data_IF_344031425687
#
_entry.id   IF_344031425687
#
_cell.length_a   1.000
_cell.length_b   1.000
_cell.length_c   1.000
_cell.angle_alpha   90.00
_cell.angle_beta   90.00
_cell.angle_gamma   90.00
#
_symmetry.space_group_name_H-M   'P 1'
#
loop_
_entity.id
_entity.type
_entity.pdbx_description
1 polymer ?
#
# COMPACT_ATOMS: atom_id res chain seq x y z
N UNK A 1 -10.60 3.44 2.33
CA UNK A 1 -10.07 2.22 2.66
C UNK A 1 -9.56 1.83 1.54
N UNK A 2 -8.22 1.29 1.71
CA UNK A 2 -7.44 0.56 0.49
C UNK A 2 -7.90 -0.90 0.55
N UNK A 3 -7.87 -1.41 -0.85
CA UNK A 3 -8.13 -2.81 -0.94
C UNK A 3 -6.93 -3.44 -0.59
N UNK A 4 -6.61 -4.80 -0.48
CA UNK A 4 -7.81 -5.79 -0.75
C UNK A 4 -8.22 -5.54 0.97
N UNK A 5 -9.81 -5.98 0.67
CA UNK A 5 -10.19 -5.87 2.05
C UNK A 5 -11.98 -6.42 2.26
N UNK A 6 -12.25 -6.88 3.14
CA UNK A 6 -13.77 -7.18 3.16
C UNK A 6 -14.44 -6.28 3.21
N UNK A 7 -15.45 -6.06 2.23
CA UNK A 7 -16.13 -5.12 1.98
C UNK A 7 -17.82 -5.90 1.63
N UNK A 8 -18.02 -7.04 2.11
CA UNK A 8 -19.70 -7.78 2.30
C UNK A 8 -20.66 -7.19 3.11
N UNK A 9 -20.48 -6.59 4.36
CA UNK A 9 -21.44 -5.77 4.56
C UNK A 9 -21.44 -4.06 4.78
N UNK A 10 -20.77 -3.53 3.84
CA UNK A 10 -20.32 -2.34 3.41
C UNK A 10 -20.71 -1.78 1.85
N UNK A 11 -21.45 -0.62 1.66
CA UNK A 11 -21.46 -0.08 -0.10
C UNK A 11 -20.04 0.63 -0.17
N UNK A 12 -19.96 1.17 -1.30
CA UNK A 12 -18.56 1.49 -1.54
C UNK A 12 -18.70 2.02 -2.56
N UNK A 13 -17.68 3.43 -2.86
CA UNK A 13 -17.80 3.93 -4.06
C UNK A 13 -16.21 3.84 -4.41
N UNK A 14 -15.72 3.48 -5.38
CA UNK A 14 -14.20 3.48 -5.59
C UNK A 14 -13.66 4.53 -6.19
N UNK A 15 -12.92 5.52 -5.54
CA UNK A 15 -12.10 6.16 -6.21
C UNK A 15 -11.03 6.03 -7.67
N UNK A 16 -10.88 6.95 -8.42
CA UNK A 16 -10.65 7.10 -9.78
C UNK A 16 -9.18 6.79 -9.69
N UNK A 17 -8.18 7.13 -8.37
CA UNK A 17 -6.91 7.17 -8.12
C UNK A 17 -6.39 5.86 -7.52
N UNK A 18 -5.71 5.08 -8.43
CA UNK A 18 -5.19 3.93 -8.16
C UNK A 18 -3.92 4.25 -7.57
N UNK A 19 -3.15 3.08 -6.70
CA UNK A 19 -2.26 3.51 -5.13
C UNK A 19 -1.29 2.13 -6.18
N UNK A 20 -0.50 3.05 -6.91
CA UNK A 20 1.42 2.03 -6.99
C UNK A 20 1.94 1.23 -5.85
N UNK A 21 2.38 0.40 -5.69
CA UNK A 21 3.28 -0.41 -4.79
C UNK A 21 4.36 -0.29 -5.38
N UNK A 22 5.28 -0.27 -4.55
CA UNK A 22 6.81 -0.47 -4.55
C UNK A 22 7.28 -0.15 -3.45
N UNK A 23 8.87 -0.24 -3.35
CA UNK A 23 9.65 -0.51 -2.11
C UNK A 23 9.83 1.41 -1.93
N UNK A 24 9.84 1.31 -0.55
CA UNK A 24 11.01 2.62 0.03
C UNK A 24 11.93 2.05 0.72
N UNK A 25 13.65 2.36 0.15
CA UNK A 25 14.82 2.29 0.39
C UNK A 25 15.56 3.32 0.69
N UNK A 26 16.33 2.95 1.56
CA UNK A 26 17.42 4.12 1.65
C UNK A 26 18.47 4.40 0.38
N UNK A 27 18.43 5.34 0.22
CA UNK A 27 18.89 6.24 -1.38
C UNK A 27 20.32 5.61 -1.99
N UNK A 28 21.00 4.90 -0.80
CA UNK A 28 22.29 4.73 -0.90
C UNK A 28 22.54 2.77 -1.49
N UNK A 29 21.16 2.57 -1.27
CA UNK A 29 20.81 1.16 -1.43
C UNK A 29 21.58 0.80 -2.82
N UNK A 30 21.82 -0.74 -3.68
CA UNK A 30 21.68 -0.93 -4.19
C UNK A 30 20.62 -1.28 -5.46
N UNK A 31 19.01 -1.54 -4.56
CA UNK A 31 18.24 -1.35 -5.16
C UNK A 31 17.72 -0.03 -5.48
N UNK A 32 18.07 1.11 -4.70
CA UNK A 32 17.55 2.39 -4.83
C UNK A 32 17.99 2.76 -6.54
N UNK A 33 18.18 2.23 -6.97
CA UNK A 33 19.30 2.38 -8.35
C UNK A 33 18.39 1.95 -9.21
N UNK A 34 17.60 1.17 -8.84
CA UNK A 34 17.05 0.24 -10.24
C UNK A 34 15.96 1.72 -10.43
N UNK A 35 14.86 1.34 -11.83
CA UNK A 35 14.10 1.91 -12.02
C UNK A 35 12.53 1.18 -11.60
N UNK A 36 12.88 -0.29 -11.00
CA UNK A 36 12.16 -0.76 -10.91
C UNK A 36 12.64 -2.00 -10.03
N UNK A 37 11.55 -2.77 -9.60
CA UNK A 37 11.94 -3.81 -8.35
C UNK A 37 11.13 -5.24 -9.32
N UNK A 38 11.89 -6.52 -9.21
CA UNK A 38 11.38 -7.51 -9.86
C UNK A 38 11.22 -8.37 -8.75
N UNK A 39 10.58 -9.26 -8.81
CA UNK A 39 10.46 -10.75 -7.78
C UNK A 39 11.39 -11.45 -7.32
N UNK A 40 12.54 -11.30 -8.19
CA UNK A 40 14.47 -11.69 -8.03
C UNK A 40 15.06 -10.86 -7.07
N UNK A 41 14.57 -9.97 -6.81
CA UNK A 41 14.84 -8.73 -5.60
C UNK A 41 15.02 -9.32 -4.78
N UNK A 42 13.73 -9.38 -4.41
CA UNK A 42 13.35 -10.06 -2.85
C UNK A 42 14.22 -11.18 -2.28
N UNK A 43 14.99 -12.37 -2.88
CA UNK A 43 15.58 -12.92 -2.52
C UNK A 43 16.05 -13.48 -0.97
N UNK A 44 16.64 -11.95 -1.11
CA UNK A 44 17.09 -11.11 0.34
C UNK A 44 17.29 -10.16 1.16
N UNK A 45 15.73 -9.56 0.73
CA UNK A 45 15.36 -8.02 1.36
C UNK A 45 14.79 -8.35 2.43
N UNK A 46 15.22 -7.74 4.21
CA UNK A 46 14.63 -7.99 4.73
C UNK A 46 13.54 -7.15 4.64
N UNK A 47 11.98 -7.56 4.71
CA UNK A 47 10.83 -6.58 4.54
C UNK A 47 9.93 -6.45 5.48
N UNK A 48 9.91 -5.10 5.88
CA UNK A 48 8.71 -4.56 6.16
C UNK A 48 7.68 -3.84 6.00
N UNK A 49 6.65 -4.65 6.12
CA UNK A 49 5.35 -4.96 5.58
C UNK A 49 3.92 -4.47 6.12
N UNK A 50 2.82 -3.92 5.56
CA UNK A 50 1.60 -4.06 6.65
C UNK A 50 1.33 -5.15 7.69
N UNK A 51 1.10 -5.36 8.88
CA UNK A 51 0.59 -6.47 9.71
C UNK A 51 -0.61 -7.02 9.10
N UNK A 52 -1.55 -6.51 7.66
CA UNK A 52 -2.87 -6.93 7.47
C UNK A 52 -2.60 -8.01 6.52
N UNK A 53 -3.01 -8.85 7.24
CA UNK A 53 -3.06 -10.29 6.38
C UNK A 53 -3.82 -10.49 4.81
N UNK A 54 -4.14 -9.70 4.34
CA UNK A 54 -4.74 -9.12 2.86
C UNK A 54 -3.39 -8.84 2.18
N UNK A 55 -2.63 -7.96 2.55
CA UNK A 55 -0.97 -7.34 2.09
C UNK A 55 -0.76 -8.05 2.07
N UNK A 56 -0.06 -9.04 2.87
CA UNK A 56 0.73 -10.07 3.07
C UNK A 56 0.57 -11.38 2.12
N UNK A 57 -0.98 -11.40 1.92
CA UNK A 57 -1.12 -12.30 0.89
C UNK A 57 -1.24 -11.93 -0.57
N UNK A 58 -1.42 -10.83 -0.80
CA UNK A 58 -1.24 -9.95 -2.21
C UNK A 58 -0.24 -9.87 -2.36
N UNK A 59 0.92 -9.39 -1.71
CA UNK A 59 2.41 -9.52 -2.36
C UNK A 59 2.93 -11.05 -2.33
N UNK A 60 2.93 -12.08 -1.36
CA UNK A 60 3.14 -13.14 -1.27
C UNK A 60 2.35 -13.71 -2.66
N UNK A 61 1.35 -13.42 -3.02
CA UNK A 61 0.66 -14.38 -4.63
C UNK A 61 1.74 -13.64 -5.58
N UNK A 62 1.99 -12.45 -5.46
CA UNK A 62 2.95 -11.14 -6.47
C UNK A 62 4.17 -11.72 -6.77
N UNK A 63 4.72 -12.43 -5.36
CA UNK A 63 6.00 -12.90 -5.60
C UNK A 63 5.76 -14.99 -6.15
N UNK A 64 5.01 -15.08 -6.11
CA UNK A 64 4.70 -16.52 -6.41
C UNK A 64 4.95 -17.67 -5.30
N UNK A 65 5.02 -17.15 -4.25
CA UNK A 65 5.02 -17.87 -2.93
C UNK A 65 4.07 -17.87 -1.85
N UNK A 66 4.15 -18.67 -0.86
CA UNK A 66 3.61 -18.66 0.01
C UNK A 66 3.37 -17.67 1.26
N UNK A 67 2.45 -17.46 1.75
CA UNK A 67 2.61 -15.69 2.82
C UNK A 67 3.56 -16.31 3.58
N UNK A 68 3.44 -17.29 4.75
CA UNK A 68 4.43 -17.88 5.57
C UNK A 68 5.90 -18.03 4.81
N UNK A 69 6.42 -17.73 3.70
CA UNK A 69 7.93 -17.79 2.70
C UNK A 69 8.34 -16.29 2.87
N UNK A 70 7.41 -15.28 3.13
CA UNK A 70 7.85 -13.89 3.09
C UNK A 70 9.14 -13.96 4.43
N UNK A 71 9.79 -13.10 4.30
CA UNK A 71 10.84 -12.49 4.82
C UNK A 71 10.46 -11.44 5.67
N UNK A 72 9.51 -11.61 6.21
CA UNK A 72 9.30 -10.02 6.97
C UNK A 72 10.24 -10.65 8.14
N UNK A 73 10.94 -8.82 8.06
CA UNK A 73 11.67 -8.61 9.34
C UNK A 73 11.13 -8.00 10.62
N UNK A 74 10.03 -6.60 9.81
CA UNK A 74 8.79 -6.20 10.58
C UNK A 74 7.69 -5.55 10.27
N UNK A 75 6.14 -5.39 10.74
CA UNK A 75 5.33 -5.20 10.52
C UNK A 75 5.28 -3.63 11.01
N UNK A 76 4.34 -3.17 10.03
CA UNK A 76 4.28 -1.51 9.94
C UNK A 76 2.35 -1.36 10.46
N UNK A 77 2.23 -0.13 10.99
CA UNK A 77 0.66 0.52 10.55
C UNK A 77 0.57 1.91 9.84
N UNK A 78 1.60 2.57 10.48
CA UNK A 78 1.87 3.78 10.19
C UNK A 78 3.16 4.36 9.45
N UNK A 79 3.48 5.15 8.36
CA UNK A 79 4.53 4.59 7.73
C UNK A 79 5.78 5.34 7.86
N UNK A 80 4.99 6.75 8.92
CA UNK A 80 6.23 7.21 9.51
C UNK A 80 7.00 6.92 10.53
N UNK A 81 6.85 5.67 11.04
CA UNK A 81 7.38 4.58 11.87
C UNK A 81 8.80 4.33 11.39
N UNK A 82 8.70 4.07 9.84
CA UNK A 82 9.48 3.35 9.07
C UNK A 82 10.45 3.96 8.34
N UNK A 83 10.17 5.20 8.40
CA UNK A 83 11.89 5.62 8.23
C UNK A 83 13.06 5.91 9.01
N UNK A 84 13.04 6.05 10.48
CA UNK A 84 13.81 5.69 11.04
C UNK A 84 14.46 4.07 10.84
N UNK A 85 13.65 3.34 10.55
CA UNK A 85 14.44 1.69 10.44
C UNK A 85 14.85 1.70 9.24
N UNK A 86 14.42 2.01 7.80
CA UNK A 86 15.23 2.43 6.33
C UNK A 86 16.48 3.04 6.37
N UNK A 87 16.28 4.04 7.68
CA UNK A 87 17.67 4.83 7.93
C UNK A 87 18.77 4.16 8.49
N UNK A 88 18.59 3.52 9.60
CA UNK A 88 19.54 2.42 9.96
C UNK A 88 19.78 1.37 9.24
N UNK A 89 19.13 1.01 8.10
CA UNK A 89 19.58 -0.21 7.43
C UNK A 89 19.30 -1.50 7.80
N UNK A 90 17.61 -1.52 9.02
CA UNK A 90 17.03 -2.23 9.47
C UNK A 90 16.21 -3.56 8.10
N UNK A 91 15.84 -2.84 7.09
CA UNK A 91 15.07 -3.62 5.91
C UNK A 91 14.50 -2.21 4.82
N UNK A 92 13.87 -2.98 3.84
CA UNK A 92 13.09 -2.03 2.61
C UNK A 92 11.40 -2.16 3.07
N UNK A 93 10.70 -1.19 2.87
CA UNK A 93 9.63 -1.51 3.01
C UNK A 93 8.83 -1.26 1.84
N UNK A 94 7.44 -2.29 1.60
CA UNK A 94 6.34 -2.19 1.10
C UNK A 94 5.49 -1.29 1.06
N UNK A 95 5.42 -0.39 0.43
CA UNK A 95 4.15 0.80 0.76
C UNK A 95 3.72 1.00 -0.66
N UNK A 96 2.25 2.11 -0.76
CA UNK A 96 2.28 2.96 -1.82
C UNK A 96 2.38 3.88 -1.89
N UNK A 97 2.69 3.93 -3.33
CA UNK A 97 3.31 5.89 -3.83
C UNK A 97 2.74 7.36 -3.11
N UNK A 98 1.33 7.06 -2.93
CA UNK A 98 0.62 7.72 -2.29
C UNK A 98 1.37 8.56 -1.04
N UNK A 99 1.86 7.62 -0.30
CA UNK A 99 2.05 7.75 1.48
C UNK A 99 3.19 8.05 1.40
N UNK A 100 4.23 7.89 0.43
CA UNK A 100 5.63 8.99 0.41
C UNK A 100 6.16 9.35 -0.58
N UNK A 101 5.25 10.29 -1.75
CA UNK A 101 5.34 11.03 -2.36
C UNK A 101 5.60 12.27 -2.22
N UNK A 102 5.52 12.79 -0.77
CA UNK A 102 5.66 13.82 0.19
C UNK A 102 7.09 13.91 1.14
N UNK A 103 7.99 12.84 1.22
CA UNK A 103 8.71 12.42 2.06
C UNK A 103 10.15 12.28 1.80
N UNK A 104 11.21 12.27 3.09
CA UNK A 104 12.60 12.70 3.11
C UNK A 104 13.30 12.60 2.02
N UNK A 105 14.41 13.36 1.52
CA UNK A 105 15.39 12.93 0.70
C UNK A 105 16.68 11.79 0.96
N UNK A 106 15.98 11.42 1.63
CA UNK A 106 17.27 9.82 2.58
C UNK A 106 16.78 8.56 1.72
N UNK A 107 15.60 8.79 1.18
CA UNK A 107 14.80 7.86 1.08
C UNK A 107 14.06 7.86 -0.51
N UNK A 108 14.08 6.35 -1.13
CA UNK A 108 13.59 6.44 -2.51
C UNK A 108 12.70 5.29 -2.70
N UNK A 109 11.59 5.65 -3.37
CA UNK A 109 10.38 4.61 -3.80
C UNK A 109 10.87 4.17 -5.03
N UNK A 110 10.83 2.79 -5.10
CA UNK A 110 11.07 2.41 -6.43
C UNK A 110 9.93 1.28 -6.79
N UNK A 111 9.47 1.28 -7.94
CA UNK A 111 7.89 0.90 -8.01
C UNK A 111 7.99 -0.56 -8.30
N UNK A 112 7.18 -1.34 -7.92
CA UNK A 112 7.27 -2.96 -8.24
C UNK A 112 7.14 -3.01 -9.74
N UNK A 113 7.84 -4.08 -10.40
CA UNK A 113 7.32 -5.11 -11.68
C UNK A 113 7.30 -6.47 -12.12
N UNK A 114 6.13 -6.88 -12.28
CA UNK A 114 4.60 -6.47 -12.43
C UNK A 114 4.27 -5.28 -11.56
N UNK A 115 3.86 -4.65 -12.14
CA UNK A 115 3.14 -3.40 -11.13
C UNK A 115 1.60 -4.34 -10.43
N UNK A 116 1.95 -3.71 -9.32
CA UNK A 116 0.71 -3.86 -8.28
C UNK A 116 -0.20 -2.29 -8.23
N UNK A 117 -1.12 -3.04 -8.20
CA UNK A 117 -2.35 -1.47 -8.05
C UNK A 117 -3.12 -2.08 -6.90
N UNK A 118 -3.66 -0.85 -6.36
CA UNK A 118 -4.81 -0.62 -5.21
C UNK A 118 -5.88 0.27 -5.36
N UNK A 119 -7.10 0.47 -4.97
CA UNK A 119 -7.69 1.38 -4.91
C UNK A 119 -7.80 1.84 -3.92
N UNK A 120 -8.36 3.06 -3.61
CA UNK A 120 -8.84 3.76 -2.21
C UNK A 120 -10.44 3.70 -2.59
N UNK A 121 -11.48 3.42 -1.94
CA UNK A 121 -12.53 3.35 -1.35
C UNK A 121 -13.32 4.04 -0.61
N UNK A 122 -14.61 4.47 -0.64
CA UNK A 122 -15.31 5.41 0.62
C UNK A 122 -16.30 4.14 0.72
N UNK A 123 -16.42 3.88 1.53
CA UNK A 123 -16.77 3.12 2.46
C UNK A 123 -18.50 3.00 3.77
N UNK A 124 -19.29 2.34 3.90
CA UNK A 124 -20.48 2.45 4.92
C UNK A 124 -21.32 1.66 4.95
N UNK A 125 -22.21 1.53 6.07
CA UNK A 125 -22.42 0.45 6.15
C UNK A 125 -24.04 0.00 5.78
N UNK A 126 -23.91 -1.21 5.01
CA UNK A 126 -25.42 -1.66 4.12
C UNK A 126 -26.26 -1.30 4.98
N UNK A 127 -27.79 -0.74 4.77
CA UNK A 127 -28.77 -0.71 5.52
C UNK A 127 -28.92 0.24 6.73
N UNK A 128 -28.31 0.79 6.79
CA UNK A 128 -27.97 2.18 7.89
C UNK A 128 -28.79 3.12 7.34
N UNK A 129 -30.02 3.53 8.52
CA UNK A 129 -30.13 4.96 7.90
C UNK A 129 -29.05 6.02 8.17
N UNK A 130 -29.09 6.88 6.78
CA UNK A 130 -27.68 7.97 6.79
C UNK A 130 -29.03 9.39 6.45
N UNK A 131 -27.88 10.10 7.33
CA UNK A 131 -28.52 11.38 7.77
C UNK A 131 -28.63 11.96 6.42
N UNK A 132 -29.44 13.48 6.47
CA UNK A 132 -29.39 14.04 5.09
C UNK A 132 -27.51 14.52 4.90
N UNK A 133 -26.85 14.70 5.94
CA UNK A 133 -25.61 15.43 5.85
C UNK A 133 -24.55 14.24 5.18
N UNK A 134 -25.11 13.21 5.74
CA UNK A 134 -24.32 11.94 5.15
C UNK A 134 -24.62 11.55 3.45
N UNK A 135 -26.04 11.82 3.48
CA UNK A 135 -26.35 11.62 1.86
C UNK A 135 -25.82 12.53 1.46
N UNK A 136 -25.58 14.13 1.82
CA UNK A 136 -25.17 14.94 0.80
C UNK A 136 -23.70 15.01 0.89
N UNK A 137 -22.71 14.40 1.54
CA UNK A 137 -21.52 14.37 1.80
C UNK A 137 -21.26 12.54 0.05
N UNK A 138 -22.09 11.90 0.89
CA UNK A 138 -21.55 10.46 -0.15
C UNK A 138 -22.13 11.64 -1.93
N UNK A 139 -23.28 12.29 -1.93
CA UNK A 139 -23.43 12.32 -3.24
C UNK A 139 -22.38 13.56 -3.79
N UNK A 140 -21.93 14.75 -3.11
CA UNK A 140 -20.55 15.44 -3.30
C UNK A 140 -19.46 14.48 -3.54
N UNK A 141 -19.24 13.41 -3.19
CA UNK A 141 -18.27 12.23 -3.22
C UNK A 141 -18.86 12.01 -4.75
N UNK A 142 -19.56 11.15 -5.20
CA UNK A 142 -20.06 10.75 -6.26
C UNK A 142 -19.74 12.08 -7.60
N UNK A 143 -20.44 12.64 -7.40
CA UNK A 143 -20.18 14.13 -8.13
C UNK A 143 -18.78 14.28 -8.79
N UNK A 144 -17.91 14.65 -7.36
CA UNK A 144 -16.59 14.79 -7.63
C UNK A 144 -15.83 13.72 -8.18
N UNK A 145 -15.88 13.01 -8.41
CA UNK A 145 -15.03 11.23 -8.85
C UNK A 145 -16.02 10.02 -9.78
N UNK A 146 -17.06 10.87 -10.31
CA UNK A 146 -17.56 10.56 -11.54
C UNK A 146 -16.72 10.92 -12.56
N UNK A 147 -16.00 9.51 -13.42
CA UNK A 147 -15.36 10.19 -15.04
C UNK A 147 -15.69 8.09 -15.15
#
# INVERSE_FOLDING_TARGET
MLDPVDTEKYETILLPRKEKWGLLILENSVLAKKDVITKEDFANVPLLISKRPEIQRMFADWLGIKKEQLLITGTYNLIFNVFALIENQVGAALVIEGAVSHLSKRVTFVPLDPMIETNCMLVWKKNRILSPVVNELIHRFKEAFEQ
#
